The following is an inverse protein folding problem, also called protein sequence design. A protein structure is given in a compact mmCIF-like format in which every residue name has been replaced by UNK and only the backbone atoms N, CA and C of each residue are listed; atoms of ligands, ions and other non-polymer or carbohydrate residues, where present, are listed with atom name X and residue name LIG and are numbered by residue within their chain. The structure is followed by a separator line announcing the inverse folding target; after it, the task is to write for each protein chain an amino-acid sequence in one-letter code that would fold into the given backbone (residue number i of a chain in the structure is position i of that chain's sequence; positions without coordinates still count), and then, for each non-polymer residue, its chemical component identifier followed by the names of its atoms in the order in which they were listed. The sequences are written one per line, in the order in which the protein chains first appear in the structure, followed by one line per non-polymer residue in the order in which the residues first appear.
data_IF_806364841157
#
_entry.id   IF_806364841157
#
_cell.length_a   1.000
_cell.length_b   1.000
_cell.length_c   1.000
_cell.angle_alpha   90.00
_cell.angle_beta   90.00
_cell.angle_gamma   90.00
#
_symmetry.space_group_name_H-M   'P 1'
#
loop_
_entity.id
_entity.type
_entity.pdbx_description
1 polymer ?
#
# COMPACT_ATOMS: atom_id res chain seq x y z
N UNK A 1 20.13 -82.19 -42.14
CA UNK A 1 20.73 -81.47 -41.49
C UNK A 1 20.65 -79.60 -41.76
N UNK A 2 19.69 -79.37 -41.05
CA UNK A 2 19.30 -77.77 -41.23
C UNK A 2 19.85 -76.94 -40.36
N UNK A 3 20.78 -75.53 -40.88
CA UNK A 3 21.48 -74.44 -40.16
C UNK A 3 19.86 -73.68 -39.96
N UNK A 4 20.46 -72.85 -38.56
CA UNK A 4 19.27 -72.41 -38.28
C UNK A 4 20.53 -70.59 -38.06
N UNK A 5 20.34 -69.54 -39.03
CA UNK A 5 20.70 -68.79 -39.24
C UNK A 5 20.45 -67.99 -38.49
N UNK A 6 21.16 -67.54 -37.07
CA UNK A 6 20.54 -66.35 -35.86
C UNK A 6 20.56 -64.46 -36.56
N UNK A 7 20.17 -63.91 -36.65
CA UNK A 7 19.91 -62.44 -37.08
C UNK A 7 20.23 -61.87 -36.01
N UNK A 8 20.96 -60.94 -35.74
CA UNK A 8 21.22 -60.12 -34.58
C UNK A 8 20.47 -58.66 -35.11
N UNK A 9 20.14 -58.11 -34.30
CA UNK A 9 18.98 -56.61 -34.44
C UNK A 9 19.65 -56.29 -33.19
N UNK A 10 20.30 -55.27 -34.24
CA UNK A 10 20.90 -53.88 -33.43
C UNK A 10 19.62 -53.05 -33.50
N UNK A 11 19.54 -52.70 -32.12
CA UNK A 11 18.92 -51.27 -31.29
C UNK A 11 19.51 -50.53 -31.33
N UNK A 12 19.03 -49.09 -32.35
CA UNK A 12 19.29 -47.95 -31.81
C UNK A 12 18.99 -47.17 -31.32
N UNK A 13 19.39 -46.80 -29.98
CA UNK A 13 19.08 -45.64 -29.05
C UNK A 13 19.39 -44.53 -29.11
N UNK A 14 18.36 -43.41 -29.74
CA UNK A 14 18.07 -42.27 -30.26
C UNK A 14 18.30 -41.55 -28.83
N UNK A 15 19.31 -41.34 -28.21
CA UNK A 15 19.01 -40.29 -26.80
C UNK A 15 18.38 -38.70 -27.81
N UNK A 16 17.31 -38.59 -26.79
CA UNK A 16 16.59 -37.50 -27.33
C UNK A 16 17.40 -36.22 -25.85
N UNK A 17 18.44 -35.81 -26.44
CA UNK A 17 19.05 -34.20 -25.52
C UNK A 17 17.59 -33.22 -25.31
N UNK A 18 16.77 -33.27 -24.19
CA UNK A 18 16.37 -32.57 -24.04
C UNK A 18 16.85 -31.03 -23.36
N UNK A 19 16.65 -30.07 -24.26
CA UNK A 19 17.05 -28.61 -24.11
C UNK A 19 16.21 -28.03 -23.26
N UNK A 20 16.48 -28.25 -21.97
CA UNK A 20 15.98 -27.04 -20.88
C UNK A 20 16.28 -25.77 -21.71
N UNK A 21 15.22 -24.97 -22.08
CA UNK A 21 15.33 -23.69 -22.07
C UNK A 21 15.23 -23.04 -20.84
N UNK A 22 16.32 -21.88 -20.15
CA UNK A 22 16.03 -21.20 -18.87
C UNK A 22 14.43 -20.72 -19.02
N UNK A 23 13.85 -20.83 -18.03
CA UNK A 23 12.30 -20.55 -17.73
C UNK A 23 12.73 -19.07 -17.07
N UNK A 24 12.83 -17.96 -18.01
CA UNK A 24 12.98 -16.55 -17.47
C UNK A 24 12.08 -16.43 -16.10
N UNK A 25 12.89 -15.94 -15.12
CA UNK A 25 12.47 -16.16 -13.63
C UNK A 25 11.52 -14.71 -13.63
N UNK A 26 10.40 -14.73 -13.59
CA UNK A 26 9.91 -13.63 -13.79
C UNK A 26 9.98 -12.73 -12.05
N UNK A 27 10.51 -12.07 -11.95
CA UNK A 27 11.08 -11.31 -11.00
C UNK A 27 9.63 -10.85 -10.18
N UNK A 28 8.96 -11.40 -9.43
CA UNK A 28 8.16 -10.99 -8.44
C UNK A 28 7.86 -9.22 -8.04
N UNK A 29 7.27 -9.07 -8.83
CA UNK A 29 6.69 -7.24 -8.75
C UNK A 29 6.43 -6.90 -7.35
N UNK A 30 7.26 -6.79 -6.27
CA UNK A 30 7.16 -6.46 -4.88
C UNK A 30 5.68 -5.66 -4.79
N UNK A 31 4.78 -5.91 -3.69
CA UNK A 31 3.49 -5.05 -3.72
C UNK A 31 4.24 -3.55 -3.17
N UNK A 32 3.34 -3.02 -3.42
CA UNK A 32 3.21 -1.75 -3.30
C UNK A 32 3.04 -1.69 -1.48
N UNK A 33 3.73 -0.54 -0.65
CA UNK A 33 3.52 -0.86 0.76
C UNK A 33 2.71 0.61 1.16
N UNK A 34 1.80 0.75 1.24
CA UNK A 34 1.00 1.73 1.24
C UNK A 34 1.31 2.65 2.83
N UNK A 35 2.03 1.95 3.64
CA UNK A 35 1.57 2.35 4.75
C UNK A 35 0.69 2.10 5.55
N UNK A 36 0.28 2.78 7.42
CA UNK A 36 -0.65 2.18 8.02
C UNK A 36 -2.32 3.10 7.42
N UNK A 37 -3.20 2.56 7.76
CA UNK A 37 -4.77 2.75 7.04
C UNK A 37 -5.27 3.34 8.05
N UNK A 38 -5.77 4.54 7.61
CA UNK A 38 -7.00 4.84 8.70
C UNK A 38 -8.19 5.66 8.10
N UNK A 39 -9.21 6.05 8.18
CA UNK A 39 -10.32 6.65 7.47
C UNK A 39 -10.86 7.91 8.10
N UNK A 40 -10.51 8.96 7.67
CA UNK A 40 -10.48 10.53 7.64
C UNK A 40 -12.10 10.71 7.65
N UNK A 41 -12.98 10.80 8.53
CA UNK A 41 -14.21 11.20 8.12
C UNK A 41 -14.83 12.71 8.64
N UNK A 42 -15.66 13.22 7.69
CA UNK A 42 -16.10 14.41 8.21
C UNK A 42 -17.67 14.20 8.68
N UNK A 43 -17.61 15.06 10.00
CA UNK A 43 -18.56 15.07 11.13
C UNK A 43 -19.18 16.75 10.97
N UNK A 44 -20.29 16.25 11.56
CA UNK A 44 -21.47 17.98 12.03
C UNK A 44 -20.89 18.03 13.02
N UNK A 45 -20.64 17.17 14.30
CA UNK A 45 -20.57 17.62 15.37
C UNK A 45 -19.43 16.73 16.34
N UNK A 46 -18.13 17.29 16.50
CA UNK A 46 -17.16 16.24 16.67
C UNK A 46 -17.50 15.95 17.76
N UNK A 47 -17.95 16.39 19.12
CA UNK A 47 -18.28 15.95 20.93
C UNK A 47 -19.08 14.97 20.53
N UNK A 48 -20.48 15.21 19.75
CA UNK A 48 -21.43 13.86 19.44
C UNK A 48 -20.96 12.39 18.56
N UNK A 49 -20.14 12.75 17.43
CA UNK A 49 -19.65 11.49 17.17
C UNK A 49 -18.23 11.31 17.98
N UNK A 50 -17.57 11.89 19.10
CA UNK A 50 -16.28 10.95 20.07
C UNK A 50 -17.19 10.01 20.53
N UNK A 51 -18.38 11.23 21.29
CA UNK A 51 -18.95 10.10 22.65
C UNK A 51 -19.58 8.91 21.85
N UNK A 52 -19.92 8.91 20.42
CA UNK A 52 -20.85 7.58 19.77
C UNK A 52 -19.57 6.62 19.66
N UNK A 53 -18.26 6.80 19.47
CA UNK A 53 -16.99 6.22 18.77
C UNK A 53 -16.81 5.91 20.10
N UNK A 54 -16.74 6.62 21.37
CA UNK A 54 -16.23 6.07 22.81
C UNK A 54 -17.24 5.03 23.17
N UNK A 55 -18.47 5.06 22.89
CA UNK A 55 -19.52 3.75 23.47
C UNK A 55 -18.51 2.27 22.35
N UNK A 56 -18.13 2.50 21.40
CA UNK A 56 -17.52 1.71 20.60
C UNK A 56 -16.36 0.95 21.11
N UNK A 57 -15.62 1.41 22.17
CA UNK A 57 -14.46 1.28 22.78
C UNK A 57 -12.92 1.89 21.98
N UNK A 58 -13.32 2.68 21.18
CA UNK A 58 -12.48 3.82 20.57
C UNK A 58 -11.72 4.90 21.48
N UNK A 59 -10.93 4.84 21.62
CA UNK A 59 -10.17 5.76 22.18
C UNK A 59 -9.38 6.90 21.43
N UNK A 60 -9.25 8.04 22.16
CA UNK A 60 -8.47 9.37 21.55
C UNK A 60 -7.02 8.96 21.32
N UNK A 61 -6.35 8.77 20.45
CA UNK A 61 -5.29 8.96 20.44
C UNK A 61 -4.44 10.26 19.41
N UNK A 62 -4.78 11.31 19.54
CA UNK A 62 -4.15 12.12 19.35
C UNK A 62 -5.26 13.15 18.26
N UNK A 63 -4.69 14.34 18.03
CA UNK A 63 -5.81 15.40 17.50
C UNK A 63 -5.82 16.62 18.32
N UNK A 64 -6.70 17.47 18.20
CA UNK A 64 -7.33 18.67 19.10
C UNK A 64 -8.07 18.93 18.81
N UNK A 65 -9.33 18.11 19.59
CA UNK A 65 -10.88 18.73 19.98
C UNK A 65 -10.88 19.61 19.75
N UNK A 66 -10.50 21.24 20.42
CA UNK A 66 -10.67 22.73 20.15
C UNK A 66 -10.26 23.37 18.51
N UNK A 67 -9.50 22.46 18.12
CA UNK A 67 -9.02 22.90 16.54
C UNK A 67 -9.96 21.66 15.82
N UNK A 68 -11.07 21.41 16.02
CA UNK A 68 -12.01 20.50 15.38
C UNK A 68 -11.89 18.98 14.58
N UNK A 69 -10.62 18.99 15.13
CA UNK A 69 -10.10 17.41 14.54
C UNK A 69 -9.55 16.06 15.70
N UNK A 70 -9.61 15.16 15.72
CA UNK A 70 -9.25 14.37 16.49
C UNK A 70 -8.93 12.77 15.89
N UNK A 71 -8.60 12.15 15.79
CA UNK A 71 -7.97 10.88 15.87
C UNK A 71 -8.46 9.80 17.03
N UNK A 72 -8.94 8.60 16.65
CA UNK A 72 -9.52 7.82 17.75
C UNK A 72 -8.99 6.45 17.42
N UNK A 73 -8.71 5.29 17.99
CA UNK A 73 -8.23 4.33 17.93
C UNK A 73 -9.37 3.28 18.80
N UNK A 74 -9.43 1.74 18.02
CA UNK A 74 -9.39 0.45 18.15
C UNK A 74 -9.28 -0.58 18.04
N UNK A 75 -7.56 -1.00 18.98
CA UNK A 75 -7.00 -2.55 17.80
C UNK A 75 -6.15 -1.74 16.68
N UNK A 76 -6.68 -2.26 15.46
CA UNK A 76 -6.13 -2.18 14.06
C UNK A 76 -7.00 -0.61 13.45
N UNK A 77 -7.96 -0.74 13.96
CA UNK A 77 -9.14 0.50 13.39
C UNK A 77 -8.67 1.82 14.01
N UNK A 78 -8.55 2.64 13.19
CA UNK A 78 -8.26 4.23 13.07
C UNK A 78 -9.10 5.01 12.59
N UNK A 79 -9.61 6.37 13.05
CA UNK A 79 -10.47 6.79 12.53
C UNK A 79 -9.96 8.40 12.61
N UNK A 80 -9.94 9.32 11.74
CA UNK A 80 -9.90 10.51 12.45
C UNK A 80 -11.43 11.58 11.99
N UNK A 81 -11.41 12.14 12.78
CA UNK A 81 -13.23 12.72 13.01
C UNK A 81 -12.43 14.06 12.85
N UNK A 82 -13.09 14.92 11.96
CA UNK A 82 -12.95 16.49 11.30
C UNK A 82 -14.43 16.96 11.04
N UNK A 83 -14.73 18.04 11.94
CA UNK A 83 -15.31 19.29 11.82
C UNK A 83 -15.17 20.35 10.47
N UNK A 84 -15.76 20.17 9.76
CA UNK A 84 -15.69 21.67 8.66
C UNK A 84 -14.79 21.68 8.27
N UNK A 85 -13.33 20.54 8.05
CA UNK A 85 -12.12 20.70 7.29
C UNK A 85 -12.31 20.54 5.58
N UNK A 86 -13.27 19.39 5.50
CA UNK A 86 -13.45 19.03 3.78
C UNK A 86 -15.14 18.41 3.87
N UNK A 87 -15.50 18.23 2.65
CA UNK A 87 -17.21 17.49 2.72
C UNK A 87 -17.06 16.46 2.37
N UNK A 88 -16.03 15.67 1.69
CA UNK A 88 -16.39 14.12 1.82
C UNK A 88 -15.29 13.11 2.54
N UNK A 89 -15.58 12.13 3.14
CA UNK A 89 -14.60 11.11 4.04
C UNK A 89 -13.29 10.89 2.54
N UNK A 90 -12.59 10.55 3.46
CA UNK A 90 -10.92 10.47 2.92
C UNK A 90 -10.86 8.96 3.16
N UNK A 91 -9.86 7.99 2.64
CA UNK A 91 -9.01 6.77 2.82
C UNK A 91 -7.86 7.58 2.84
N UNK A 92 -6.75 7.57 3.95
CA UNK A 92 -5.90 8.00 4.01
C UNK A 92 -5.22 6.80 4.91
N UNK A 93 -3.49 6.54 3.89
CA UNK A 93 -2.29 5.83 4.03
C UNK A 93 -1.69 6.39 4.29
N UNK A 94 -0.51 6.13 5.60
CA UNK A 94 1.09 6.99 5.84
C UNK A 94 1.80 6.04 5.64
N UNK A 95 2.86 6.26 4.67
CA UNK A 95 4.17 5.53 4.47
C UNK A 95 4.64 5.85 5.79
N UNK A 96 5.57 5.39 6.39
CA UNK A 96 6.61 5.26 7.17
C UNK A 96 6.17 5.45 8.54
N UNK A 97 4.91 5.21 9.07
CA UNK A 97 4.23 5.10 10.20
C UNK A 97 3.36 3.07 10.38
N UNK A 98 3.84 2.87 11.57
CA UNK A 98 3.47 1.70 12.36
C UNK A 98 1.89 2.05 12.64
N UNK A 99 0.85 1.33 12.92
CA UNK A 99 -0.31 1.62 13.47
C UNK A 99 -0.55 2.59 15.03
N UNK A 100 0.88 2.80 15.67
CA UNK A 100 1.17 3.14 17.09
C UNK A 100 1.69 4.45 16.99
N UNK A 101 2.01 4.99 15.48
CA UNK A 101 2.75 6.18 14.98
C UNK A 101 4.33 6.29 15.33
N UNK A 102 4.67 4.85 15.34
CA UNK A 102 6.46 4.93 15.23
C UNK A 102 6.70 4.35 13.64
N UNK A 103 7.75 4.95 13.49
CA UNK A 103 8.54 5.47 12.66
C UNK A 103 9.65 3.70 12.29
N UNK A 104 9.03 3.66 10.74
CA UNK A 104 9.71 2.69 10.00
C UNK A 104 10.98 3.01 9.45
N UNK A 105 11.73 1.62 9.57
CA UNK A 105 13.16 2.61 9.37
C UNK A 105 13.57 1.97 7.75
N UNK A 106 12.82 0.83 7.30
CA UNK A 106 12.32 0.76 6.08
C UNK A 106 10.84 1.05 5.51
N UNK A 107 10.33 1.69 5.05
CA UNK A 107 9.38 1.67 3.79
C UNK A 107 9.77 2.68 2.59
N UNK A 108 8.19 2.34 1.86
CA UNK A 108 7.89 3.02 0.35
C UNK A 108 7.70 4.71 0.48
N UNK A 109 8.25 5.27 0.03
CA UNK A 109 8.41 7.05 0.11
C UNK A 109 7.20 7.17 -0.63
N UNK A 110 6.69 8.25 -0.42
CA UNK A 110 5.42 8.74 -0.57
C UNK A 110 5.78 9.26 -2.22
N UNK A 111 6.84 9.81 -1.98
CA UNK A 111 7.42 10.44 -4.02
C UNK A 111 7.75 9.04 -4.97
N UNK A 112 8.32 7.86 -4.12
CA UNK A 112 8.04 6.29 -5.00
C UNK A 112 7.12 5.53 -5.35
N UNK A 113 5.86 6.05 -4.28
CA UNK A 113 4.68 6.12 -4.47
C UNK A 113 3.68 6.69 -5.92
N UNK A 114 4.18 7.65 -5.43
CA UNK A 114 3.50 8.83 -6.42
C UNK A 114 4.06 8.39 -7.97
N UNK A 115 5.42 8.35 -8.23
CA UNK A 115 5.92 8.32 -9.44
C UNK A 115 5.76 5.85 -9.91
N UNK A 116 5.61 5.54 -9.16
CA UNK A 116 5.10 4.62 -9.12
C UNK A 116 3.40 4.22 -9.80
N UNK A 117 2.93 5.09 -9.21
CA UNK A 117 1.27 5.14 -9.53
C UNK A 117 1.04 5.80 -11.05
N UNK A 118 1.96 6.83 -10.85
CA UNK A 118 1.80 7.76 -12.26
C UNK A 118 2.65 6.81 -13.89
N UNK A 119 3.54 6.36 -13.30
CA UNK A 119 3.78 4.74 -14.33
C UNK A 119 2.90 4.29 -14.51
N UNK A 120 1.73 3.70 -13.79
CA UNK A 120 0.52 3.26 -13.82
C UNK A 120 -0.50 3.63 -14.30
N UNK A 121 -0.12 5.14 -15.08
CA UNK A 121 -1.65 5.68 -15.45
C UNK A 121 -2.27 6.38 -14.63
N UNK A 122 -2.26 6.62 -12.99
CA UNK A 122 -2.97 7.04 -12.39
C UNK A 122 -2.61 8.59 -11.89
N UNK A 123 -4.02 9.63 -12.03
CA UNK A 123 -3.40 11.16 -12.19
C UNK A 123 -4.08 11.05 -10.80
N UNK A 124 -2.94 12.78 -10.49
CA UNK A 124 -2.97 12.96 -9.04
C UNK A 124 -3.18 14.46 -8.90
N UNK A 125 -4.06 14.89 -7.96
CA UNK A 125 -4.24 16.07 -7.42
C UNK A 125 -4.14 16.71 -5.75
N UNK A 126 -3.57 17.36 -5.18
CA UNK A 126 -2.12 17.60 -5.11
C UNK A 126 -0.94 16.37 -5.30
N UNK A 127 -0.17 16.92 -6.16
CA UNK A 127 1.46 16.29 -5.95
C UNK A 127 2.26 16.26 -4.98
N UNK A 128 3.02 15.17 -4.29
CA UNK A 128 4.24 15.39 -3.70
C UNK A 128 5.43 16.09 -4.43
N UNK A 129 6.05 17.31 -3.96
CA UNK A 129 7.14 18.18 -4.12
C UNK A 129 7.97 17.05 -4.26
N UNK A 130 8.67 16.28 -5.55
CA UNK A 130 9.96 15.41 -5.47
C UNK A 130 11.25 15.93 -5.38
N UNK A 131 11.27 17.23 -5.06
CA UNK A 131 12.54 18.24 -4.96
C UNK A 131 13.20 18.01 -3.14
N UNK A 132 12.35 16.85 -2.41
CA UNK A 132 12.16 17.32 -0.91
C UNK A 132 12.39 16.04 -0.65
N UNK A 133 13.19 16.00 0.90
CA UNK A 133 12.94 14.61 1.79
C UNK A 133 12.73 14.88 3.24
N UNK A 134 11.85 15.78 3.32
CA UNK A 134 10.60 15.81 4.29
C UNK A 134 9.42 14.98 4.33
N UNK A 135 8.32 15.37 4.94
CA UNK A 135 6.99 15.17 5.04
C UNK A 135 6.39 15.42 3.65
N UNK A 136 5.72 14.72 2.99
CA UNK A 136 5.18 15.41 2.09
C UNK A 136 3.51 13.89 1.46
N UNK A 137 2.86 14.93 0.48
CA UNK A 137 1.41 14.24 0.06
C UNK A 137 1.14 13.85 -0.87
N UNK A 138 0.33 13.38 -1.15
CA UNK A 138 -0.37 13.35 -2.49
C UNK A 138 -1.61 12.41 -2.15
N UNK A 139 -2.72 13.06 -3.53
CA UNK A 139 -3.96 12.79 -3.32
C UNK A 139 -4.09 11.73 -4.97
N UNK A 140 -5.41 10.88 -4.69
CA UNK A 140 -5.79 10.10 -5.83
C UNK A 140 -7.34 10.29 -5.52
N UNK A 141 -8.28 10.25 -7.02
CA UNK A 141 -9.77 9.78 -6.75
C UNK A 141 -9.91 8.17 -7.65
N UNK A 142 -10.45 7.85 -6.75
CA UNK A 142 -10.94 6.46 -7.56
C UNK A 142 -11.92 6.47 -8.55
N UNK A 143 -12.76 5.88 -9.56
CA UNK A 143 -13.24 5.63 -10.26
C UNK A 143 -15.10 6.08 -10.00
N UNK A 144 -14.92 6.05 -8.92
CA UNK A 144 -16.87 6.03 -7.90
C UNK A 144 -16.59 8.07 -7.21
N UNK A 145 -15.16 8.49 -7.50
CA UNK A 145 -15.01 9.74 -6.92
C UNK A 145 -14.56 9.78 -5.48
N UNK A 146 -13.82 8.24 -4.58
CA UNK A 146 -13.43 8.51 -3.23
C UNK A 146 -12.43 8.71 -3.27
N UNK A 147 -11.54 9.74 -2.52
CA UNK A 147 -10.48 10.39 -2.43
C UNK A 147 -9.91 9.52 -1.28
N UNK A 148 -8.60 9.21 -1.88
CA UNK A 148 -7.51 8.51 -1.07
C UNK A 148 -6.34 9.54 -1.02
N UNK A 149 -5.77 10.04 0.14
CA UNK A 149 -5.08 10.62 0.41
C UNK A 149 -3.60 9.61 1.12
N UNK A 150 -2.11 9.85 0.26
CA UNK A 150 -1.08 8.92 1.15
C UNK A 150 -0.98 10.33 1.59
N UNK A 151 -0.14 10.27 2.83
CA UNK A 151 0.27 11.10 3.85
C UNK A 151 1.64 10.68 4.17
N UNK A 152 2.45 11.35 4.11
CA UNK A 152 4.01 11.17 4.86
C UNK A 152 4.09 11.56 5.79
N UNK A 153 4.31 11.59 7.44
CA UNK A 153 4.59 12.73 8.07
C UNK A 153 6.34 12.52 8.63
N UNK A 154 6.96 11.59 8.35
CA UNK A 154 8.16 11.53 8.26
C UNK A 154 9.26 11.71 7.13
N UNK A 155 10.76 11.99 7.40
CA UNK A 155 11.45 12.52 6.62
C UNK A 155 11.64 11.07 5.28
N UNK A 156 11.72 10.78 4.57
CA UNK A 156 12.70 10.09 3.56
C UNK A 156 13.29 8.97 4.41
N UNK A 157 13.26 7.52 4.15
CA UNK A 157 14.24 6.82 4.54
C UNK A 157 15.78 6.87 4.38
N UNK A 158 16.56 6.56 4.66
CA UNK A 158 17.90 7.09 4.79
C UNK A 158 18.31 5.65 4.06
N UNK A 159 18.68 5.74 2.51
CA UNK A 159 19.41 4.52 1.76
C UNK A 159 20.67 4.62 1.99
#
# INVERSE_FOLDING_TARGET
MKALTLASALASIAIVAATTTPSAETKEKKAMELGNFSVSLTVKDIKASKAFYEKLDFKEVGGKLEENWIVLQNGNARIGLFQGMFDKNIMTFNPGWTKDKETLKDFQDVRELQRTLKARGITMAPEADEMTEGPAHFMVTDPDGNTLLFDQHVPSPKR
#
